data_IF_459039148122
#
_entry.id   IF_459039148122
#
_cell.length_a   1.000
_cell.length_b   1.000
_cell.length_c   1.000
_cell.angle_alpha   90.00
_cell.angle_beta   90.00
_cell.angle_gamma   90.00
#
_symmetry.space_group_name_H-M   'P 1'
#
loop_
_entity.id
_entity.type
_entity.pdbx_description
1 polymer ?
#
# COMPACT_ATOMS: atom_id res chain seq x y z
N UNK A 1 3.93 -1.65 25.69
CA UNK A 1 4.70 -2.32 24.43
C UNK A 1 3.89 -2.71 23.27
N UNK A 2 3.03 -3.78 23.95
CA UNK A 2 1.81 -4.66 22.88
C UNK A 2 1.21 -3.17 21.73
N UNK A 3 1.00 -2.22 22.15
CA UNK A 3 0.39 -1.41 21.70
C UNK A 3 1.40 -0.70 20.40
N UNK A 4 2.41 -0.77 21.14
CA UNK A 4 3.47 -0.10 19.85
C UNK A 4 4.27 -0.99 18.70
N UNK A 5 3.98 -1.97 19.22
CA UNK A 5 4.22 -2.87 18.36
C UNK A 5 3.02 -3.41 17.44
N UNK A 6 1.69 -3.53 17.44
CA UNK A 6 0.61 -3.32 16.69
C UNK A 6 0.67 -1.88 16.01
N UNK A 7 1.14 -1.07 16.67
CA UNK A 7 1.61 0.30 15.47
C UNK A 7 2.17 -0.31 13.98
N UNK A 8 3.99 -0.73 14.67
CA UNK A 8 4.33 -0.83 13.38
C UNK A 8 4.02 -1.81 12.81
N UNK A 9 3.19 -3.25 13.45
CA UNK A 9 2.68 -4.57 11.97
C UNK A 9 1.83 -3.38 11.37
N UNK A 10 0.77 -2.15 11.71
CA UNK A 10 -0.10 -2.27 11.12
C UNK A 10 0.36 -1.22 10.17
N UNK A 11 1.42 -0.27 10.20
CA UNK A 11 2.17 0.77 9.71
C UNK A 11 3.07 -0.16 8.59
N UNK A 12 3.37 -0.85 8.90
CA UNK A 12 4.17 -2.43 7.99
C UNK A 12 3.28 -2.75 6.58
N UNK A 13 1.71 -3.52 6.83
CA UNK A 13 0.79 -3.68 6.24
C UNK A 13 0.30 -2.48 5.47
N UNK A 14 0.39 -1.41 5.67
CA UNK A 14 0.46 0.14 4.94
C UNK A 14 1.42 0.27 4.35
N UNK A 15 2.87 -0.40 4.45
CA UNK A 15 3.85 -0.28 3.61
C UNK A 15 3.71 -0.50 1.89
N UNK A 16 2.55 -1.31 1.98
CA UNK A 16 2.32 -2.30 0.67
C UNK A 16 1.70 -1.21 -0.53
N UNK A 17 0.60 -0.68 0.53
CA UNK A 17 -0.25 0.39 -0.23
C UNK A 17 1.01 1.24 -0.93
N UNK A 18 1.82 1.87 0.09
CA UNK A 18 2.43 2.74 0.15
C UNK A 18 3.78 2.35 -1.31
N UNK A 19 3.96 1.49 -1.22
CA UNK A 19 4.71 1.14 -2.41
C UNK A 19 3.88 0.61 -3.88
N UNK A 20 3.10 0.23 -3.80
CA UNK A 20 1.96 0.48 -4.67
C UNK A 20 1.77 1.74 -5.36
N UNK A 21 1.74 2.56 -4.50
CA UNK A 21 1.82 4.14 -5.09
C UNK A 21 3.42 4.36 -5.22
N UNK A 22 4.27 4.17 -4.64
CA UNK A 22 5.66 4.89 -5.54
C UNK A 22 5.62 3.92 -7.16
N UNK A 23 5.08 3.01 -7.12
CA UNK A 23 5.30 2.51 -8.10
C UNK A 23 4.43 2.70 -9.46
N UNK A 24 3.17 3.55 -8.80
CA UNK A 24 2.13 4.02 -9.83
C UNK A 24 2.39 5.79 -9.89
N UNK A 25 2.92 6.27 -9.15
CA UNK A 25 3.27 7.74 -8.86
C UNK A 25 4.90 8.04 -9.22
N UNK A 26 5.56 7.19 -8.72
CA UNK A 26 6.92 7.58 -8.59
C UNK A 26 7.81 7.16 -10.19
N UNK A 27 7.27 5.69 -10.56
CA UNK A 27 7.82 5.44 -11.74
C UNK A 27 7.33 5.82 -12.83
N UNK A 28 5.80 6.04 -12.79
CA UNK A 28 4.73 6.09 -14.11
C UNK A 28 4.47 6.98 -14.26
N UNK A 29 4.70 8.11 -13.23
CA UNK A 29 3.65 9.39 -13.06
C UNK A 29 2.30 9.50 -13.13
N UNK A 30 1.56 8.54 -12.98
CA UNK A 30 0.04 8.25 -12.96
C UNK A 30 -0.20 8.47 -11.27
N UNK A 31 -1.15 9.13 -10.84
CA UNK A 31 -1.84 9.78 -10.07
C UNK A 31 -3.22 8.76 -10.09
N UNK A 32 -2.84 7.41 -9.56
CA UNK A 32 -3.61 6.15 -9.77
C UNK A 32 -4.47 6.65 -8.12
N UNK A 33 -5.85 6.96 -8.47
CA UNK A 33 -7.08 7.07 -7.39
C UNK A 33 -7.87 5.93 -7.33
N UNK A 34 -7.69 4.55 -8.29
CA UNK A 34 -7.80 2.70 -8.35
C UNK A 34 -7.30 2.54 -6.89
N UNK A 35 -6.37 2.60 -6.67
CA UNK A 35 -5.66 2.85 -5.41
C UNK A 35 -6.64 2.42 -4.04
N UNK A 36 -7.71 3.09 -3.80
CA UNK A 36 -8.82 3.30 -2.23
C UNK A 36 -9.84 1.83 -3.11
N UNK A 37 -10.47 1.65 -4.22
CA UNK A 37 -11.13 0.73 -4.34
C UNK A 37 -10.40 -0.42 -4.50
N UNK A 38 -9.01 -0.49 -5.28
CA UNK A 38 -8.53 -1.72 -5.02
C UNK A 38 -7.98 -2.57 -3.36
N UNK A 39 -7.76 -1.61 -3.04
CA UNK A 39 -7.68 -1.66 -1.46
C UNK A 39 -8.56 -2.38 -1.15
N UNK A 40 -10.06 -1.74 -0.78
CA UNK A 40 -10.82 -2.11 -0.57
C UNK A 40 -11.31 -3.34 -1.04
N UNK A 41 -11.19 -4.09 -2.24
CA UNK A 41 -11.73 -5.02 -3.09
C UNK A 41 -10.65 -6.23 -2.73
N UNK A 42 -9.17 -6.04 -1.97
CA UNK A 42 -8.34 -7.16 -1.65
C UNK A 42 -8.70 -7.28 -0.78
N UNK A 43 -9.31 -6.75 0.17
CA UNK A 43 -10.03 -7.00 1.65
C UNK A 43 -11.30 -7.57 1.47
N UNK A 44 -11.68 -7.36 0.70
CA UNK A 44 -13.48 -7.96 0.25
C UNK A 44 -13.17 -9.18 -0.33
N UNK A 45 -12.86 -9.41 -0.87
CA UNK A 45 -12.32 -10.84 -1.54
C UNK A 45 -11.61 -11.93 -0.53
N UNK A 46 -10.48 -11.14 0.44
CA UNK A 46 -10.00 -12.22 0.73
C UNK A 46 -11.09 -12.38 2.21
N UNK A 47 -11.58 -11.37 2.65
CA UNK A 47 -13.02 -11.95 3.43
C UNK A 47 -13.96 -12.97 3.50
N UNK A 48 -14.11 -12.60 2.09
CA UNK A 48 -15.17 -13.44 1.42
C UNK A 48 -14.84 -15.17 1.51
N UNK A 49 -14.12 -14.64 0.32
CA UNK A 49 -12.94 -16.59 0.68
C UNK A 49 -12.54 -16.96 2.01
N UNK A 50 -12.36 -16.27 2.58
CA UNK A 50 -12.13 -16.83 4.34
C UNK A 50 -13.22 -16.80 5.29
N UNK A 51 -14.42 -16.52 5.17
CA UNK A 51 -15.64 -17.02 5.58
C UNK A 51 -16.28 -17.98 4.54
N UNK A 52 -15.99 -18.28 3.66
CA UNK A 52 -16.55 -19.35 3.04
C UNK A 52 -15.30 -20.93 2.87
N UNK A 53 -14.78 -20.36 3.94
CA UNK A 53 -13.65 -22.06 4.44
C UNK A 53 -12.38 -21.97 3.63
N UNK A 54 -11.81 -20.96 2.60
CA UNK A 54 -10.75 -21.28 1.97
C UNK A 54 -9.53 -20.52 2.67
N UNK A 55 -8.03 -21.57 2.35
CA UNK A 55 -7.17 -21.41 3.22
C UNK A 55 -6.69 -19.87 2.55
N UNK A 56 -5.92 -19.30 4.30
CA UNK A 56 -5.41 -18.10 4.29
C UNK A 56 -4.76 -17.29 3.27
N UNK A 57 -3.98 -18.18 2.70
CA UNK A 57 -3.05 -18.06 1.50
C UNK A 57 -3.79 -17.73 0.24
N UNK A 58 -4.31 -18.89 -0.08
CA UNK A 58 -5.11 -18.49 -1.29
C UNK A 58 -6.27 -17.33 -1.39
N UNK A 59 -6.81 -17.21 -0.28
CA UNK A 59 -7.81 -15.84 0.09
C UNK A 59 -7.26 -14.90 -0.04
N UNK A 60 -5.69 -14.55 0.76
CA UNK A 60 -4.87 -13.00 0.46
C UNK A 60 -4.69 -13.01 -1.27
N UNK A 61 -3.84 -13.94 -1.75
CA UNK A 61 -3.42 -13.72 -3.11
C UNK A 61 -4.82 -13.80 -4.36
N UNK A 62 -5.81 -14.28 -3.74
CA UNK A 62 -6.97 -14.08 -4.51
C UNK A 62 -7.11 -12.36 -4.30
N UNK A 63 -6.97 -11.97 -3.30
CA UNK A 63 -7.07 -10.96 -2.74
C UNK A 63 -6.53 -9.97 -3.97
N UNK A 64 -5.05 -10.01 -3.47
CA UNK A 64 -3.82 -9.26 -4.76
C UNK A 64 -4.19 -9.55 -5.95
N UNK A 65 -4.80 -10.75 -6.53
CA UNK A 65 -5.21 -10.91 -8.16
C UNK A 65 -6.31 -10.01 -8.32
N UNK A 66 -7.49 -10.15 -7.85
CA UNK A 66 -8.52 -9.08 -7.70
C UNK A 66 -8.30 -7.66 -7.71
N UNK A 67 -7.54 -7.13 -7.25
CA UNK A 67 -6.66 -5.85 -7.15
C UNK A 67 -5.84 -5.57 -8.18
N UNK A 68 -4.70 -6.61 -8.67
CA UNK A 68 -4.02 -6.63 -9.70
C UNK A 68 -4.87 -5.95 -11.27
N UNK A 69 -6.46 -7.05 -11.31
CA UNK A 69 -7.28 -7.20 -12.30
C UNK A 69 -7.70 -5.83 -12.36
N UNK A 70 -7.87 -4.85 -11.34
CA UNK A 70 -8.38 -3.43 -10.98
C UNK A 70 -7.66 -2.81 -12.22
N UNK A 71 -6.68 -2.82 -11.45
CA UNK A 71 -5.21 -1.72 -12.28
C UNK A 71 -5.16 -2.25 -13.57
N UNK A 72 -5.15 -3.36 -13.44
CA UNK A 72 -5.40 -3.66 -15.29
C UNK A 72 -6.14 -2.85 -15.91
N UNK A 73 -7.83 -2.88 -15.46
CA UNK A 73 -8.94 -1.91 -16.09
C UNK A 73 -8.82 -0.76 -15.82
N UNK A 74 -8.00 0.32 -15.05
CA UNK A 74 -7.59 1.56 -15.04
C UNK A 74 -6.53 1.52 -16.27
N UNK A 75 -5.82 0.54 -16.59
CA UNK A 75 -4.53 1.14 -17.37
C UNK A 75 -5.48 0.80 -19.20
N UNK A 76 -5.96 -0.45 -19.34
CA UNK A 76 -6.73 -0.43 -20.21
C UNK A 76 -7.89 0.60 -20.74
N UNK A 77 -8.46 1.48 -19.81
CA UNK A 77 -9.45 2.66 -19.87
C UNK A 77 -8.50 3.41 -20.44
N UNK A 78 -6.95 3.84 -19.75
CA UNK A 78 -5.92 4.91 -20.21
C UNK A 78 -5.38 4.45 -21.54
N UNK A 79 -4.73 3.17 -21.75
CA UNK A 79 -3.74 2.63 -22.88
C UNK A 79 -4.64 2.62 -24.28
N UNK A 80 -6.29 2.06 -24.23
CA UNK A 80 -6.55 1.72 -25.50
C UNK A 80 -7.74 2.72 -25.83
N UNK A 81 -8.37 3.40 -24.63
CA UNK A 81 -9.57 3.98 -24.89
C UNK A 81 -9.18 5.39 -25.14
N UNK A 82 -7.82 5.46 -24.47
CA UNK A 82 -7.45 7.40 -24.64
C UNK A 82 -8.52 8.05 -23.61
N UNK A 83 -9.05 7.46 -22.55
CA UNK A 83 -9.04 8.19 -21.16
C UNK A 83 -8.07 9.14 -20.20
N UNK A 84 -8.32 10.10 -19.63
CA UNK A 84 -7.01 10.79 -19.36
C UNK A 84 -7.00 9.54 -17.73
N UNK A 85 -5.75 10.08 -17.34
CA UNK A 85 -5.29 9.31 -16.05
C UNK A 85 -6.38 9.09 -15.08
N UNK A 86 -6.36 10.30 -14.47
CA UNK A 86 -7.08 10.56 -13.39
C UNK A 86 -8.21 9.88 -13.44
N UNK A 87 -8.84 10.16 -14.42
CA UNK A 87 -10.80 9.80 -15.31
C UNK A 87 -10.73 8.68 -14.95
N UNK A 88 -10.33 8.12 -15.50
CA UNK A 88 -9.78 6.42 -15.48
C UNK A 88 -10.17 6.08 -14.27
N UNK A 89 -9.00 6.35 -13.20
CA UNK A 89 -8.88 6.01 -12.01
C UNK A 89 -10.02 6.49 -11.56
N UNK A 90 -10.92 7.36 -11.62
CA UNK A 90 -11.95 7.53 -10.92
C UNK A 90 -13.20 6.83 -11.10
N UNK A 91 -13.21 6.84 -12.64
CA UNK A 91 -14.48 5.84 -12.76
C UNK A 91 -14.41 3.95 -12.05
N UNK A 92 -13.18 3.65 -12.41
CA UNK A 92 -12.73 2.30 -11.76
C UNK A 92 -12.97 2.51 -10.74
N UNK A 93 -12.62 3.02 -9.33
CA UNK A 93 -13.00 3.11 -8.06
C UNK A 93 -14.71 3.35 -7.68
N UNK A 94 -15.03 4.35 -8.80
CA UNK A 94 -16.54 4.29 -8.70
C UNK A 94 -17.07 3.16 -8.58
N UNK A 95 -16.69 1.96 -10.00
CA UNK A 95 -17.31 1.27 -10.16
C UNK A 95 -17.16 -0.18 -9.02
N UNK A 96 -15.97 -0.25 -8.64
CA UNK A 96 -15.41 -0.81 -8.11
C UNK A 96 -16.15 -0.75 -6.23
N UNK A 97 -16.47 -0.05 -6.03
CA UNK A 97 -17.60 0.88 -4.38
C UNK A 97 -18.69 0.01 -4.49
N UNK A 98 -19.32 -0.46 -6.09
CA UNK A 98 -20.48 -1.27 -6.03
C UNK A 98 -19.88 -2.34 -6.29
N UNK A 99 -18.80 -3.00 -6.75
CA UNK A 99 -18.80 -4.04 -7.01
C UNK A 99 -18.37 -4.89 -5.34
N UNK A 100 -17.65 -4.26 -4.79
CA UNK A 100 -17.10 -4.56 -3.57
C UNK A 100 -18.39 -4.65 -2.31
N UNK A 101 -19.43 -3.83 -2.56
CA UNK A 101 -20.45 -4.11 -1.58
C UNK A 101 -21.10 -5.12 -2.42
N UNK A 102 -21.38 -5.67 -3.38
CA UNK A 102 -22.16 -6.91 -3.94
C UNK A 102 -21.41 -7.86 -3.62
N UNK A 103 -19.99 -7.83 -3.86
CA UNK A 103 -19.13 -9.00 -3.30
C UNK A 103 -18.97 -9.46 -2.14
N UNK A 104 -19.12 -8.19 -0.90
CA UNK A 104 -19.35 -8.87 0.36
C UNK A 104 -20.84 -8.85 0.84
N UNK A 105 -21.78 -8.56 -0.08
CA UNK A 105 -23.19 -8.83 0.51
C UNK A 105 -23.67 -7.72 1.01
N UNK A 106 -22.68 -6.83 2.71
CA UNK A 106 -22.87 -6.02 3.02
C UNK A 106 -21.94 -5.09 3.25
N UNK A 107 -22.28 -3.76 4.28
CA UNK A 107 -21.47 -3.08 4.37
C UNK A 107 -20.31 -3.28 5.19
N UNK A 108 -20.36 -4.22 6.26
CA UNK A 108 -18.95 -5.28 6.79
C UNK A 108 -18.92 -6.27 7.33
N UNK A 109 -18.17 -7.13 7.12
CA UNK A 109 -18.13 -8.73 7.71
C UNK A 109 -17.29 -9.13 8.83
N UNK A 110 -17.86 -8.80 9.42
CA UNK A 110 -16.38 -9.53 11.00
C UNK A 110 -15.83 -11.25 10.50
N UNK A 111 -14.62 -10.94 10.50
CA UNK A 111 -13.62 -12.57 10.25
C UNK A 111 -13.59 -13.44 11.84
N UNK A 112 -14.87 -12.84 12.97
CA UNK A 112 -14.70 -13.97 13.98
C UNK A 112 -14.96 -15.44 13.53
N UNK A 113 -14.15 -16.64 14.38
CA UNK A 113 -14.52 -17.52 14.04
C UNK A 113 -13.52 -17.85 12.39
N UNK A 114 -13.15 -17.27 11.54
CA UNK A 114 -12.19 -17.75 10.81
C UNK A 114 -10.37 -17.61 10.91
N UNK A 115 -9.76 -18.71 10.28
CA UNK A 115 -8.48 -18.69 10.92
C UNK A 115 -8.08 -17.84 9.65
N UNK A 116 -7.44 -16.69 10.26
CA UNK A 116 -6.41 -15.90 9.57
C UNK A 116 -5.14 -16.25 9.11
N UNK A 117 -4.11 -15.41 7.50
CA UNK A 117 -2.80 -15.61 7.93
C UNK A 117 -2.12 -15.12 8.59
N UNK A 118 -2.66 -14.54 9.77
CA UNK A 118 -1.84 -13.85 10.88
C UNK A 118 -1.83 -14.47 12.00
N UNK A 119 -3.21 -15.62 12.31
CA UNK A 119 -3.20 -16.15 13.22
C UNK A 119 -2.43 -17.54 12.95
N UNK A 120 -2.18 -18.07 11.45
CA UNK A 120 -1.68 -19.25 11.37
C UNK A 120 0.26 -18.68 11.58
N UNK A 121 0.44 -17.38 11.46
CA UNK A 121 1.60 -16.95 11.39
C UNK A 121 1.89 -16.81 13.12
N UNK A 122 0.88 -16.60 13.85
CA UNK A 122 0.80 -16.31 15.56
C UNK A 122 1.04 -17.40 15.96
N UNK A 123 0.50 -19.34 15.48
CA UNK A 123 0.39 -20.30 15.94
C UNK A 123 2.40 -21.13 15.19
N UNK A 124 2.46 -20.59 14.69
CA UNK A 124 4.03 -21.44 13.91
C UNK A 124 5.03 -20.49 14.27
N UNK A 125 5.17 -18.91 14.50
CA UNK A 125 6.99 -18.04 15.01
C UNK A 125 6.20 -17.82 16.40
N UNK A 126 4.94 -17.55 17.03
CA UNK A 126 4.89 -17.25 18.65
C UNK A 126 5.85 -18.39 19.33
N UNK A 127 5.51 -19.47 19.37
CA UNK A 127 6.48 -20.17 20.34
C UNK A 127 7.97 -19.90 20.01
N UNK A 128 8.43 -19.49 18.90
CA UNK A 128 9.93 -19.27 19.28
C UNK A 128 10.22 -17.96 20.04
N UNK A 129 8.95 -17.15 20.14
CA UNK A 129 9.35 -15.68 20.69
C UNK A 129 8.87 -16.01 22.15
N UNK A 130 8.25 -17.00 22.16
CA UNK A 130 8.10 -17.51 23.54
C UNK A 130 9.10 -18.02 24.44
N UNK A 131 10.03 -18.60 23.76
CA UNK A 131 11.32 -19.16 24.68
C UNK A 131 12.15 -18.22 24.59
N UNK A 132 12.04 -16.53 24.46
CA UNK A 132 12.79 -15.95 24.66
C UNK A 132 12.57 -14.61 25.93
N UNK A 133 11.43 -15.58 26.77
CA UNK A 133 10.81 -15.11 27.81
C UNK A 133 9.82 -13.65 27.75
N UNK A 134 8.87 -13.57 26.67
CA UNK A 134 8.14 -12.72 26.22
C UNK A 134 6.78 -13.51 26.52
N UNK A 135 5.66 -12.63 26.85
CA UNK A 135 4.02 -13.03 27.49
C UNK A 135 4.12 -13.68 26.52
N UNK A 136 3.37 -14.98 26.10
CA UNK A 136 2.10 -15.38 25.10
C UNK A 136 1.47 -14.27 24.41
N UNK A 137 0.85 -13.03 24.49
CA UNK A 137 0.31 -12.28 24.40
C UNK A 137 1.75 -11.17 23.12
N UNK A 138 2.25 -11.00 23.47
CA UNK A 138 4.14 -10.13 23.49
C UNK A 138 4.46 -11.22 22.47
N UNK A 139 4.26 -12.17 22.23
CA UNK A 139 4.78 -12.92 21.29
C UNK A 139 4.17 -13.09 19.99
N UNK A 140 2.97 -13.35 20.16
CA UNK A 140 1.60 -13.54 19.19
C UNK A 140 1.84 -11.96 18.71
N UNK A 141 2.00 -10.76 19.07
CA UNK A 141 1.90 -9.52 18.01
C UNK A 141 3.41 -9.79 17.45
N UNK A 142 4.37 -9.87 18.04
CA UNK A 142 5.79 -10.02 17.59
C UNK A 142 5.67 -11.10 16.12
N UNK A 143 5.07 -12.41 16.20
CA UNK A 143 5.29 -12.83 15.29
C UNK A 143 4.27 -12.68 14.09
N UNK A 144 3.00 -12.16 14.71
CA UNK A 144 2.29 -11.15 13.37
C UNK A 144 3.05 -9.93 13.08
N UNK A 145 3.84 -9.17 13.33
CA UNK A 145 4.97 -7.99 13.04
C UNK A 145 6.03 -8.63 12.14
N UNK A 146 6.50 -10.02 12.68
CA UNK A 146 7.67 -10.50 12.15
C UNK A 146 6.95 -11.13 10.70
N UNK A 147 6.08 -11.97 10.45
CA UNK A 147 5.38 -12.04 9.47
C UNK A 147 5.36 -11.40 8.30
N UNK A 148 4.67 -9.95 8.79
CA UNK A 148 4.10 -8.82 7.77
C UNK A 148 5.94 -8.13 7.30
N UNK A 149 6.73 -7.92 8.21
CA UNK A 149 8.06 -7.50 7.82
C UNK A 149 8.44 -8.27 6.89
N UNK A 150 8.46 -9.79 6.94
CA UNK A 150 8.82 -10.65 6.17
C UNK A 150 7.95 -10.48 4.50
N UNK A 151 6.72 -10.19 4.48
CA UNK A 151 5.81 -10.25 3.66
C UNK A 151 6.43 -8.57 2.89
N UNK A 152 6.70 -7.64 3.32
CA UNK A 152 7.10 -6.01 2.46
C UNK A 152 8.51 -6.76 2.60
N UNK A 153 9.27 -7.27 2.73
CA UNK A 153 10.74 -7.51 2.67
C UNK A 153 10.68 -8.25 1.37
N UNK A 154 9.35 -9.04 1.13
CA UNK A 154 9.87 -10.05 0.07
C UNK A 154 9.24 -8.85 -1.18
N UNK A 155 8.20 -8.10 -0.82
CA UNK A 155 7.81 -7.17 -1.93
C UNK A 155 8.48 -6.48 -2.13
N UNK A 156 9.47 -5.88 -0.88
CA UNK A 156 10.66 -4.71 -1.91
C UNK A 156 11.49 -5.76 -2.80
N UNK A 157 12.27 -6.96 -2.33
CA UNK A 157 12.99 -7.94 -3.36
C UNK A 157 12.35 -8.13 -4.56
N UNK A 158 11.50 -8.13 -4.65
CA UNK A 158 10.53 -8.43 -5.89
C UNK A 158 10.47 -7.21 -6.72
N UNK A 159 10.34 -6.45 -5.91
CA UNK A 159 9.87 -4.88 -6.64
C UNK A 159 11.30 -4.52 -7.17
N UNK A 160 12.08 -4.50 -6.34
CA UNK A 160 13.39 -4.27 -6.68
C UNK A 160 14.13 -5.11 -7.65
N UNK A 161 14.17 -6.95 -7.45
CA UNK A 161 14.39 -7.54 -8.65
C UNK A 161 13.90 -7.07 -9.98
N UNK A 162 12.02 -7.07 -10.18
CA UNK A 162 12.06 -7.10 -11.09
C UNK A 162 12.17 -5.25 -12.16
N UNK A 163 12.35 -4.75 -11.28
CA UNK A 163 12.93 -3.36 -11.81
C UNK A 163 13.96 -2.61 -12.37
N UNK A 164 15.26 -3.68 -12.06
CA UNK A 164 16.29 -4.26 -12.20
C UNK A 164 16.09 -4.72 -13.90
N UNK A 165 15.73 -5.85 -14.27
CA UNK A 165 15.25 -6.62 -15.49
C UNK A 165 14.97 -5.75 -16.84
N UNK A 166 15.09 -5.93 -17.84
CA UNK A 166 15.58 -5.15 -19.17
C UNK A 166 14.15 -4.23 -19.37
N UNK A 167 12.74 -4.92 -18.71
CA UNK A 167 11.33 -4.39 -18.95
C UNK A 167 11.51 -3.69 -17.94
N UNK A 168 11.31 -4.38 -16.32
CA UNK A 168 11.32 -2.72 -15.33
C UNK A 168 12.11 -1.55 -15.65
N UNK A 169 13.37 -1.63 -16.34
CA UNK A 169 14.49 -0.30 -16.79
C UNK A 169 13.29 0.45 -18.20
N UNK A 170 12.75 -0.53 -18.93
CA UNK A 170 12.26 0.31 -19.79
C UNK A 170 10.53 0.73 -19.26
N UNK A 171 10.29 0.30 -18.68
CA UNK A 171 9.24 0.88 -17.72
C UNK A 171 9.42 2.52 -17.47
N UNK A 172 10.92 2.08 -16.06
CA UNK A 172 10.80 3.38 -15.35
C UNK A 172 11.11 4.40 -16.79
N UNK A 173 11.91 4.27 -17.05
CA UNK A 173 12.41 5.08 -18.76
C UNK A 173 11.03 5.86 -19.26
N UNK A 174 9.80 4.89 -19.79
CA UNK A 174 8.93 5.38 -20.36
C UNK A 174 7.79 6.26 -19.37
N UNK A 175 7.86 6.11 -18.04
CA UNK A 175 7.45 6.86 -17.39
C UNK A 175 8.00 7.94 -17.22
N UNK A 176 8.83 8.38 -16.90
CA UNK A 176 9.94 9.72 -17.83
C UNK A 176 9.41 10.18 -18.71
N UNK A 177 9.81 9.64 -20.06
CA UNK A 177 9.31 9.83 -21.05
C UNK A 177 8.91 9.00 -22.43
N UNK A 178 7.52 9.56 -22.22
CA UNK A 178 6.68 8.35 -22.66
C UNK A 178 6.47 8.33 -24.73
N UNK A 179 6.98 9.87 -25.08
CA UNK A 179 7.39 10.04 -26.25
C UNK A 179 8.84 9.07 -26.57
N UNK A 180 9.86 9.23 -26.36
CA UNK A 180 10.96 8.46 -26.04
C UNK A 180 10.74 7.35 -26.35
N UNK A 181 10.48 6.30 -25.13
CA UNK A 181 10.02 4.88 -25.37
C UNK A 181 9.15 4.79 -26.16
N UNK A 182 7.96 5.66 -27.24
CA UNK A 182 7.66 5.20 -28.40
C UNK A 182 7.94 5.16 -29.39
N UNK A 183 9.24 6.75 -29.52
CA UNK A 183 10.18 6.46 -30.27
C UNK A 183 11.03 5.23 -30.88
N UNK A 184 11.51 4.48 -29.75
CA UNK A 184 12.34 3.68 -29.61
C UNK A 184 11.47 2.31 -30.06
N UNK A 185 10.06 2.42 -30.10
CA UNK A 185 9.18 1.15 -30.44
C UNK A 185 8.83 0.44 -29.04
N UNK A 186 8.74 1.02 -27.40
CA UNK A 186 8.00 0.11 -26.87
C UNK A 186 7.15 0.53 -26.74
N UNK A 187 5.97 -0.83 -26.74
CA UNK A 187 4.84 -0.52 -26.33
C UNK A 187 4.57 -0.22 -24.62
N UNK A 188 4.51 1.49 -24.52
CA UNK A 188 3.64 1.77 -23.63
C UNK A 188 2.61 1.51 -22.96
N UNK A 189 2.09 1.29 -23.89
CA UNK A 189 0.15 0.67 -23.50
C UNK A 189 0.50 0.00 -22.03
N UNK A 190 1.12 -1.83 -23.09
CA UNK A 190 1.26 -2.78 -21.66
C UNK A 190 2.79 -2.70 -20.61
N UNK A 191 2.93 -1.55 -21.22
CA UNK A 191 4.16 -1.30 -19.43
C UNK A 191 2.93 -0.31 -19.24
N UNK A 192 2.36 0.52 -19.10
CA UNK A 192 1.10 0.70 -18.23
C UNK A 192 0.15 -0.28 -17.13
N UNK A 193 0.09 -1.12 -18.09
CA UNK A 193 -0.93 -2.10 -17.76
C UNK A 193 -0.13 -2.84 -16.52
N UNK A 194 0.88 -3.65 -16.99
CA UNK A 194 1.52 -4.37 -16.06
C UNK A 194 2.51 -3.64 -14.95
N UNK A 195 2.34 -1.79 -14.67
CA UNK A 195 2.90 -0.66 -13.86
C UNK A 195 1.74 -0.97 -12.82
N UNK A 196 0.62 -0.62 -13.12
CA UNK A 196 -0.70 -0.65 -12.35
C UNK A 196 -1.57 -1.57 -11.92
N UNK A 197 -1.38 -3.01 -13.10
CA UNK A 197 -1.63 -4.14 -11.99
C UNK A 197 -0.74 -4.36 -11.23
N UNK A 198 0.38 -4.07 -11.02
CA UNK A 198 1.60 -4.55 -10.06
C UNK A 198 0.92 -3.85 -8.79
N UNK A 199 0.51 -2.15 -9.06
CA UNK A 199 0.76 -1.21 -7.61
C UNK A 199 -0.56 -1.76 -7.24
N UNK A 200 -1.68 -1.94 -7.83
CA UNK A 200 -2.80 -1.92 -7.65
C UNK A 200 -3.21 -3.70 -6.49
N UNK A 201 -2.29 -4.46 -7.33
CA UNK A 201 -2.32 -5.94 -6.52
C UNK A 201 -1.73 -5.72 -4.93
N UNK A 202 -0.43 -5.00 -5.34
CA UNK A 202 0.43 -4.70 -3.53
C UNK A 202 -0.97 -3.88 -2.94
N UNK A 203 -1.53 -2.61 -3.29
CA UNK A 203 -2.55 -2.09 -2.93
C UNK A 203 -3.75 -3.20 -1.87
N UNK A 204 -4.28 -4.43 -2.69
CA UNK A 204 -5.23 -4.97 -2.69
C UNK A 204 -4.73 -6.18 -1.24
N UNK A 205 -3.11 -6.39 -1.56
CA UNK A 205 -2.37 -7.18 -0.52
C UNK A 205 -2.34 -6.94 0.60
N UNK A 206 -2.09 -5.47 0.75
CA UNK A 206 -2.01 -4.46 2.18
C UNK A 206 -3.63 -4.47 2.60
N UNK A 207 -4.75 -4.58 1.80
CA UNK A 207 -6.20 -4.26 2.57
C UNK A 207 -6.90 -5.58 2.64
N UNK A 208 -6.17 -6.98 1.89
CA UNK A 208 -6.67 -8.21 2.56
C UNK A 208 -5.64 -8.53 4.04
N UNK A 209 -4.51 -8.20 4.13
CA UNK A 209 -3.62 -8.41 5.07
C UNK A 209 -4.45 -7.76 6.52
N UNK A 210 -4.40 -5.92 6.07
CA UNK A 210 -5.22 -5.21 7.33
C UNK A 210 -6.45 -5.62 7.77
N UNK A 211 -7.69 -6.02 6.85
CA UNK A 211 -8.40 -6.79 6.81
C UNK A 211 -8.59 -8.10 7.62
N UNK A 212 -7.53 -9.22 7.48
CA UNK A 212 -7.44 -9.95 8.18
C UNK A 212 -6.94 -9.35 9.87
N UNK A 213 -5.61 -8.76 10.08
CA UNK A 213 -5.48 -7.85 11.08
C UNK A 213 -6.18 -7.26 12.23
N UNK A 214 -7.58 -6.69 11.23
CA UNK A 214 -8.16 -5.97 11.92
C UNK A 214 -9.53 -6.69 12.28
N UNK A 215 -9.12 -7.87 12.25
CA UNK A 215 -10.73 -9.32 12.09
C UNK A 215 -11.73 -8.93 11.70
N UNK A 216 -12.18 -7.31 10.71
CA UNK A 216 -13.28 -7.08 9.94
C UNK A 216 -12.93 -6.79 8.31
N UNK A 217 -13.31 -7.02 7.65
CA UNK A 217 -13.84 -6.33 6.13
C UNK A 217 -15.11 -5.53 5.91
N UNK A 218 -14.61 -3.98 5.60
CA UNK A 218 -15.70 -2.96 5.58
C UNK A 218 -15.15 -2.66 4.11
N UNK A 219 -16.51 -1.67 3.45
CA UNK A 219 -16.60 -1.06 2.15
C UNK A 219 -16.12 -0.04 2.01
N UNK A 220 -15.78 0.66 2.96
CA UNK A 220 -15.34 2.27 3.20
C UNK A 220 -13.94 2.40 3.63
N UNK A 221 -12.98 1.16 3.95
CA UNK A 221 -11.98 1.00 4.63
C UNK A 221 -10.81 1.48 3.62
N UNK A 222 -10.82 1.83 2.42
CA UNK A 222 -9.96 1.90 1.17
C UNK A 222 -10.10 3.62 1.51
N UNK A 223 -11.03 4.08 1.77
CA UNK A 223 -11.30 5.74 1.47
C UNK A 223 -10.10 6.87 2.18
N UNK A 224 -9.13 7.46 0.90
CA UNK A 224 -8.15 8.28 1.97
C UNK A 224 -6.62 7.32 1.54
N UNK A 225 -7.00 5.84 0.93
CA UNK A 225 -5.62 5.17 1.41
C UNK A 225 -4.47 5.82 -0.25
N UNK A 226 -4.96 6.61 -0.88
CA UNK A 226 -4.44 7.20 -1.72
C UNK A 226 -3.61 8.00 -1.48
N UNK A 227 -4.39 8.84 -0.68
CA UNK A 227 -3.46 9.80 0.74
C UNK A 227 -2.17 9.43 1.43
N UNK A 228 -2.83 8.06 2.31
CA UNK A 228 -1.95 7.90 2.83
C UNK A 228 -0.87 7.58 2.62
N UNK A 229 -1.13 6.35 0.73
CA UNK A 229 0.61 5.92 0.03
C UNK A 229 1.04 7.12 0.24
N UNK A 230 0.63 7.92 -0.50
CA UNK A 230 1.38 9.47 -0.97
C UNK A 230 2.05 10.14 0.20
N UNK A 231 1.37 9.87 1.34
CA UNK A 231 2.34 10.93 2.36
C UNK A 231 3.54 9.97 2.86
N UNK A 232 3.27 8.41 2.70
CA UNK A 232 4.14 7.67 2.91
C UNK A 232 5.58 7.76 2.04
N UNK A 233 5.41 7.74 1.02
CA UNK A 233 6.73 8.24 -0.46
C UNK A 233 7.27 9.12 0.01
N UNK A 234 6.18 10.75 0.46
CA UNK A 234 6.94 12.07 0.42
C UNK A 234 7.66 12.19 1.99
N UNK A 235 7.63 11.27 2.69
CA UNK A 235 7.98 11.08 4.23
C UNK A 235 8.92 10.36 3.92
N UNK A 236 8.61 9.33 3.52
CA UNK A 236 10.19 8.59 3.13
C UNK A 236 11.23 9.27 2.41
N UNK A 237 10.81 9.84 1.26
CA UNK A 237 12.06 10.80 0.60
C UNK A 237 12.55 11.60 1.55
N UNK A 238 11.76 12.36 1.86
CA UNK A 238 12.38 13.10 3.48
C UNK A 238 13.05 13.19 4.56
N UNK A 239 13.29 11.28 4.90
CA UNK A 239 13.71 10.99 5.90
C UNK A 239 15.15 10.63 5.33
N UNK A 240 15.49 9.75 3.71
CA UNK A 240 16.32 9.50 3.74
C UNK A 240 17.39 10.25 2.43
N UNK A 241 16.48 11.21 1.62
CA UNK A 241 16.49 11.97 0.73
C UNK A 241 17.00 11.74 -0.50
N UNK A 242 17.61 12.16 -1.47
CA UNK A 242 17.48 11.25 -3.09
C UNK A 242 18.38 10.02 -2.95
N UNK A 243 17.80 8.78 -2.87
CA UNK A 243 18.31 7.48 -3.02
C UNK A 243 17.63 6.73 -4.75
N UNK A 244 18.91 6.02 -5.02
CA UNK A 244 18.73 5.02 -5.79
C UNK A 244 17.13 4.35 -5.43
N UNK A 245 16.31 3.40 -6.58
CA UNK A 245 15.56 2.85 -6.60
C UNK A 245 15.39 1.99 -4.90
N UNK A 246 16.28 1.12 -4.80
CA UNK A 246 16.04 -0.16 -3.94
C UNK A 246 15.95 0.60 -2.21
N UNK A 247 16.70 1.87 -2.22
CA UNK A 247 16.51 2.75 -1.41
C UNK A 247 15.15 3.69 -0.85
N UNK A 248 14.75 3.68 -2.08
CA UNK A 248 13.82 4.62 -2.33
C UNK A 248 12.28 3.79 -1.80
N UNK A 249 12.36 2.52 -2.18
CA UNK A 249 11.49 1.47 -1.59
C UNK A 249 11.55 0.92 -0.43
N UNK A 250 12.40 1.14 0.62
CA UNK A 250 13.01 0.78 1.76
C UNK A 250 12.17 2.18 2.76
N UNK A 251 12.96 3.89 2.19
CA UNK A 251 12.74 4.64 2.11
C UNK A 251 10.93 4.70 2.35
N UNK A 252 10.36 4.46 1.31
CA UNK A 252 8.57 4.70 1.21
C UNK A 252 8.21 3.94 2.50
N UNK A 253 8.53 2.48 2.32
CA UNK A 253 8.36 1.62 3.65
C UNK A 253 8.29 2.28 5.27
N UNK A 254 9.33 2.45 5.66
CA UNK A 254 9.98 3.38 6.93
C UNK A 254 9.34 4.56 6.89
N UNK A 255 8.39 5.23 5.91
CA UNK A 255 7.75 6.60 5.18
C UNK A 255 6.88 6.10 6.14
N UNK A 256 5.91 4.82 5.52
CA UNK A 256 4.42 4.49 6.09
C UNK A 256 4.31 4.17 7.61
N UNK A 257 5.33 3.61 8.03
CA UNK A 257 5.65 3.40 9.59
C UNK A 257 5.09 4.72 10.28
N UNK A 258 6.73 5.51 9.73
CA UNK A 258 7.14 6.53 10.26
C UNK A 258 5.60 7.30 10.64
N UNK A 259 4.69 7.24 9.31
CA UNK A 259 3.12 8.43 9.44
C UNK A 259 2.36 7.61 10.60
N UNK A 260 2.71 6.27 10.81
CA UNK A 260 1.64 5.65 11.21
C UNK A 260 1.96 5.86 12.77
N UNK A 261 2.73 5.84 13.29
CA UNK A 261 3.80 6.20 14.31
C UNK A 261 3.55 7.99 15.08
N UNK A 262 3.32 8.95 13.89
CA UNK A 262 3.14 10.45 13.81
C UNK A 262 1.62 9.87 14.51
N UNK A 263 0.74 9.41 13.29
CA UNK A 263 -0.95 9.00 13.66
C UNK A 263 -1.42 8.77 15.14
N UNK A 264 -0.81 7.70 15.67
CA UNK A 264 -0.39 6.55 17.22
C UNK A 264 -0.51 7.71 18.24
N UNK A 265 0.86 8.54 18.01
CA UNK A 265 0.98 9.77 18.48
C UNK A 265 -0.06 11.31 19.06
N UNK A 266 -0.25 11.28 17.43
CA UNK A 266 -1.56 12.39 18.09
C UNK A 266 -2.75 11.88 18.67
N UNK A 267 -3.21 10.43 19.02
CA UNK A 267 -4.45 10.32 19.03
C UNK A 267 -3.52 9.84 20.66
N UNK A 268 -2.81 9.47 20.81
CA UNK A 268 -2.85 9.45 22.74
C UNK A 268 -2.01 10.69 23.17
N UNK A 269 -2.05 11.69 22.28
CA UNK A 269 -2.01 13.00 22.75
C UNK A 269 -3.62 14.10 23.22
N UNK A 270 -4.52 12.94 22.52
CA UNK A 270 -5.64 13.24 22.76
C UNK A 270 -6.56 13.87 21.74
N UNK A 271 -6.46 13.59 20.16
CA UNK A 271 -6.96 14.14 19.18
C UNK A 271 -8.05 12.93 19.24
N UNK A 272 -8.90 13.59 18.67
CA UNK A 272 -10.65 12.68 18.39
C UNK A 272 -10.38 11.91 17.29
N UNK A 273 -10.50 10.50 17.00
CA UNK A 273 -10.50 10.00 16.06
C UNK A 273 -11.50 10.66 14.80
N UNK A 274 -12.52 11.43 14.78
CA UNK A 274 -13.08 12.15 14.02
C UNK A 274 -12.44 13.06 12.59
N UNK A 275 -11.41 13.92 13.86
CA UNK A 275 -9.79 14.80 12.93
C UNK A 275 -9.24 14.33 12.68
N UNK A 276 -9.11 12.82 12.61
CA UNK A 276 -7.53 11.83 12.08
C UNK A 276 -7.71 12.28 10.70
N UNK A 277 -8.56 11.75 9.69
CA UNK A 277 -8.58 12.48 8.51
C UNK A 277 -7.97 14.18 7.96
N UNK A 278 -8.36 15.04 9.01
CA UNK A 278 -8.31 16.31 8.75
C UNK A 278 -6.55 16.68 9.40
N UNK A 279 -6.13 15.54 10.39
CA UNK A 279 -4.63 15.74 11.14
C UNK A 279 -3.63 14.64 9.50
N UNK A 280 -4.59 13.82 9.02
CA UNK A 280 -3.49 12.79 7.98
C UNK A 280 -3.23 14.05 7.23
N UNK A 281 -4.13 14.86 6.74
CA UNK A 281 -3.97 15.70 5.33
C UNK A 281 -2.67 16.74 5.78
N UNK A 282 -3.15 17.62 7.06
CA UNK A 282 -1.94 19.07 7.77
C UNK A 282 -0.53 17.70 7.70
N UNK A 283 -0.61 17.13 8.38
CA UNK A 283 0.83 16.36 7.96
C UNK A 283 1.28 15.87 6.27
N UNK A 284 0.25 15.17 5.57
CA UNK A 284 1.03 15.26 4.11
C UNK A 284 1.70 16.46 3.29
N UNK A 285 0.91 17.70 3.79
CA UNK A 285 0.18 18.77 3.86
C UNK A 285 2.31 19.52 4.19
N UNK A 286 2.22 19.19 5.67
CA UNK A 286 3.32 19.41 5.92
C UNK A 286 4.82 18.81 5.24
N UNK A 287 4.62 17.80 5.21
CA UNK A 287 5.46 16.83 4.49
C UNK A 287 5.84 17.01 2.39
N UNK A 288 4.56 17.87 2.07
CA UNK A 288 4.96 18.36 0.93
C UNK A 288 5.71 19.30 0.94
N UNK A 289 5.48 20.74 1.73
CA UNK A 289 6.25 21.69 1.92
C UNK A 289 7.07 21.96 2.71
N UNK A 290 7.58 21.36 3.73
CA UNK A 290 8.76 21.18 4.22
C UNK A 290 10.37 21.37 3.51
N UNK A 291 10.45 20.41 2.61
CA UNK A 291 11.35 20.67 2.12
C UNK A 291 11.59 21.45 1.39
N UNK A 292 10.64 22.42 0.73
CA UNK A 292 10.62 23.41 -0.26
C UNK A 292 11.13 24.79 0.56
N UNK A 293 11.03 24.89 2.03
CA UNK A 293 11.46 26.11 3.10
C UNK A 293 12.85 25.16 3.36
N UNK A 294 13.21 24.14 3.60
CA UNK A 294 14.61 23.37 3.63
C UNK A 294 15.38 24.01 2.58
N UNK A 295 15.31 24.02 1.18
CA UNK A 295 16.28 23.87 0.68
C UNK A 295 16.35 25.47 0.25
N UNK A 296 15.45 26.41 0.09
CA UNK A 296 15.97 27.93 0.05
C UNK A 296 16.36 28.42 1.08
N UNK A 297 16.46 28.02 2.47
CA UNK A 297 18.10 28.40 3.04
C UNK A 297 18.91 28.09 2.61
N UNK A 298 20.00 27.02 1.87
CA UNK A 298 20.69 26.57 1.32
C UNK A 298 21.70 27.59 0.14
N UNK A 299 20.48 28.05 -0.57
CA UNK A 299 21.14 29.50 -1.46
C UNK A 299 21.38 31.06 -1.28
N UNK A 300 20.67 31.13 -0.26
CA UNK A 300 20.61 32.33 0.63
C UNK A 300 22.20 32.27 1.55
N UNK A 301 23.37 31.08 1.37
CA UNK A 301 24.41 31.44 2.07
C UNK A 301 25.94 31.26 0.66
N UNK A 302 25.51 31.74 -0.75
CA UNK A 302 26.39 31.82 -1.03
C UNK A 302 26.29 32.63 -2.17
N UNK A 303 26.21 34.22 -1.70
CA UNK A 303 26.44 35.20 -2.19
C UNK A 303 27.14 35.78 -1.01
#
# INVERSE_FOLDING_TARGET
MITLLSTWTFGLALALVALGVFVSYRLFSFPDITTDGSFTLGAVVAAVLLTAGCDPILATLGGMAAGGLAGCTTALLHAFFGVERLLAGILVTTALASVNLVVLGRSNVPLSGTTTLLDQAEAGIGPVFERTGLSSALAGEAARLAFVLGVVGLAIALLWTFFRTQLGTAMRAGGDTPTMARALGRNTGGMTLAGLAIANGLTALSGALVAQYQGFADVQMGIGMVVWGMASVFLGAALVGPVRLGGGLVATAAGSVTFRLLVAAALRAGLDPDWLKAATAVVVLAALVAPRFLTRGSHARTH
#
